data_IF_524708350861
#
_entry.id   IF_524708350861
#
_cell.length_a   1.000
_cell.length_b   1.000
_cell.length_c   1.000
_cell.angle_alpha   90.00
_cell.angle_beta   90.00
_cell.angle_gamma   90.00
#
_symmetry.space_group_name_H-M   'P 1'
#
loop_
_entity.id
_entity.type
_entity.pdbx_description
1 polymer ?
#
# COMPACT_ATOMS: atom_id res chain seq x y z
N UNK A 1 -13.22 12.17 10.22
CA UNK A 1 -11.28 11.79 10.38
C UNK A 1 -11.43 10.34 10.00
N UNK A 2 -11.43 9.41 9.38
CA UNK A 2 -11.29 7.90 9.21
C UNK A 2 -9.92 7.67 8.38
N UNK A 3 -9.53 6.55 8.27
CA UNK A 3 -7.92 5.99 7.77
C UNK A 3 -7.67 6.54 6.77
N UNK A 4 -8.59 6.92 5.58
CA UNK A 4 -8.46 7.41 4.25
C UNK A 4 -8.13 8.86 4.15
N UNK A 5 -9.27 9.62 5.14
CA UNK A 5 -9.16 10.92 5.35
C UNK A 5 -7.70 11.37 5.92
N UNK A 6 -7.13 10.64 6.65
CA UNK A 6 -5.98 10.94 7.42
C UNK A 6 -4.61 10.43 6.40
N UNK A 7 -4.98 9.44 5.43
CA UNK A 7 -3.69 9.36 4.72
C UNK A 7 -3.97 10.23 3.48
N UNK A 8 -5.02 10.51 3.04
CA UNK A 8 -4.70 11.63 1.85
C UNK A 8 -4.27 13.24 2.47
N UNK A 9 -5.07 13.56 3.83
CA UNK A 9 -4.72 15.08 4.08
C UNK A 9 -3.25 14.81 4.61
N UNK A 10 -2.58 14.06 5.51
CA UNK A 10 -1.33 14.05 6.58
C UNK A 10 -0.03 12.93 5.77
N UNK A 11 -0.61 11.66 5.14
CA UNK A 11 0.59 10.97 5.58
C UNK A 11 1.07 10.83 3.57
N UNK A 12 -0.07 11.13 2.41
CA UNK A 12 0.28 11.28 1.46
C UNK A 12 1.22 12.89 0.97
N UNK A 13 0.64 13.76 1.56
CA UNK A 13 1.86 14.95 0.87
C UNK A 13 3.08 14.83 1.92
N UNK A 14 3.30 14.45 3.12
CA UNK A 14 4.54 14.40 3.85
C UNK A 14 5.46 13.25 2.97
N UNK A 15 5.10 12.06 2.74
CA UNK A 15 5.55 10.90 1.62
C UNK A 15 6.21 11.52 0.38
N UNK A 16 5.38 12.62 -0.02
CA UNK A 16 5.91 13.58 -1.03
C UNK A 16 6.69 14.46 -0.90
N UNK A 17 6.73 15.02 0.25
CA UNK A 17 7.64 16.27 0.81
C UNK A 17 8.72 15.89 1.20
N UNK A 18 9.03 13.88 1.70
CA UNK A 18 10.47 13.37 1.84
C UNK A 18 10.69 13.02 0.56
N UNK A 19 9.96 12.97 -0.49
CA UNK A 19 10.64 12.88 -1.92
C UNK A 19 10.30 11.20 -2.53
N UNK A 20 9.05 10.71 -1.72
CA UNK A 20 8.83 9.57 -1.61
C UNK A 20 7.95 9.48 -3.40
N UNK A 21 7.74 9.04 -4.66
CA UNK A 21 6.81 8.85 -5.79
C UNK A 21 7.25 10.59 -6.46
N UNK A 22 8.41 11.07 -5.83
CA UNK A 22 8.71 12.04 -6.68
C UNK A 22 9.94 12.21 -7.36
N UNK A 23 11.15 11.44 -6.68
CA UNK A 23 12.46 11.24 -7.10
C UNK A 23 12.52 10.00 -8.04
N UNK A 24 13.26 10.12 -9.29
CA UNK A 24 13.09 9.10 -10.44
C UNK A 24 13.45 7.82 -9.99
N UNK A 25 12.69 6.58 -10.45
CA UNK A 25 12.48 5.36 -9.76
C UNK A 25 11.84 4.99 -8.47
N UNK A 26 11.60 6.28 -7.47
CA UNK A 26 10.78 5.83 -6.44
C UNK A 26 8.88 5.70 -6.80
N UNK A 27 8.49 5.35 -5.84
CA UNK A 27 7.42 4.91 -5.64
C UNK A 27 6.59 4.41 -4.65
N UNK A 28 4.78 4.84 -4.64
CA UNK A 28 4.34 4.87 -3.75
C UNK A 28 3.61 3.83 -4.19
N UNK A 29 3.29 2.91 -3.07
CA UNK A 29 2.54 1.44 -3.50
C UNK A 29 1.37 1.68 -2.65
N UNK A 30 0.58 1.75 -2.58
CA UNK A 30 -0.78 1.56 -1.13
C UNK A 30 -1.59 -0.04 -1.36
N UNK A 31 -1.56 -0.31 -0.50
CA UNK A 31 -2.50 -1.44 -0.09
C UNK A 31 -1.48 -2.75 -0.85
N UNK A 32 -0.13 -2.74 -1.10
CA UNK A 32 0.84 -3.39 -1.60
C UNK A 32 0.62 -4.78 -0.99
N UNK A 33 -0.13 -6.03 -1.58
CA UNK A 33 -0.04 -7.32 -1.02
C UNK A 33 1.50 -7.73 -1.09
N UNK A 34 2.20 -8.13 0.03
CA UNK A 34 3.15 -8.85 0.60
C UNK A 34 3.31 -10.03 0.02
N UNK A 35 2.00 -10.66 0.36
CA UNK A 35 1.89 -12.16 0.69
C UNK A 35 0.57 -12.47 -0.52
N UNK A 36 1.08 -13.74 -1.06
CA UNK A 36 -0.18 -14.53 -2.21
C UNK A 36 -1.53 -14.87 -1.33
N UNK A 37 -1.70 -14.34 -0.21
CA UNK A 37 -2.77 -14.95 0.22
C UNK A 37 -2.92 -16.42 1.36
N UNK A 38 -3.71 -16.62 2.17
CA UNK A 38 -3.91 -17.83 2.87
C UNK A 38 -3.95 -18.93 2.15
N UNK A 39 -3.29 -20.04 2.29
CA UNK A 39 -3.25 -21.14 2.05
C UNK A 39 -4.82 -21.94 2.40
N UNK A 40 -5.40 -22.36 1.46
CA UNK A 40 -6.89 -22.98 1.61
C UNK A 40 -7.07 -24.44 1.48
N UNK A 41 -6.35 -25.08 0.68
CA UNK A 41 -6.50 -26.34 0.45
C UNK A 41 -6.28 -26.59 -0.96
N UNK A 42 -6.07 -28.00 -1.53
CA UNK A 42 -6.58 -27.97 -3.14
C UNK A 42 -5.85 -27.61 -3.95
N UNK A 43 -4.84 -26.75 -3.79
CA UNK A 43 -3.92 -26.06 -4.46
C UNK A 43 -4.26 -24.29 -4.65
N UNK A 44 -5.62 -24.28 -4.19
CA UNK A 44 -5.88 -22.98 -3.62
C UNK A 44 -5.40 -21.98 -2.34
N UNK A 45 -5.81 -20.39 -3.18
CA UNK A 45 -5.13 -19.36 -2.19
C UNK A 45 -6.53 -18.57 -1.94
N UNK A 46 -6.73 -18.04 -0.84
CA UNK A 46 -7.44 -16.98 -0.29
C UNK A 46 -6.91 -15.55 -0.99
N UNK A 47 -7.55 -14.19 -1.37
CA UNK A 47 -7.13 -13.63 -1.29
C UNK A 47 -5.76 -12.69 -0.88
N UNK A 48 -5.19 -12.46 -1.44
CA UNK A 48 -3.53 -11.60 -0.54
C UNK A 48 -4.03 -10.25 0.09
N UNK A 49 -3.82 -10.32 0.98
CA UNK A 49 -3.98 -9.04 1.56
C UNK A 49 -3.02 -8.12 1.54
#
# INVERSE_FOLDING_TARGET
MNEAETRAEHIDPALAAAGWGVVEGSRIRREYPITLGRLEGQGRRGKPL
#
